data_IF_431966233843
#
_entry.id   IF_431966233843
#
_cell.length_a   1.000
_cell.length_b   1.000
_cell.length_c   1.000
_cell.angle_alpha   90.00
_cell.angle_beta   90.00
_cell.angle_gamma   90.00
#
_symmetry.space_group_name_H-M   'P 1'
#
loop_
_entity.id
_entity.type
_entity.pdbx_description
1 polymer ?
#
# COMPACT_ATOMS: atom_id res chain seq x y z
N UNK A 1 -10.66 12.88 -24.73
CA UNK A 1 -9.99 13.33 -23.36
C UNK A 1 -10.63 13.03 -22.25
N UNK A 2 -11.97 13.32 -22.59
CA UNK A 2 -12.97 12.53 -20.98
C UNK A 2 -12.43 10.95 -21.46
N UNK A 3 -13.17 10.34 -21.97
CA UNK A 3 -13.09 8.99 -21.99
C UNK A 3 -11.51 8.63 -21.85
N UNK A 4 -10.38 8.88 -22.57
CA UNK A 4 -8.81 8.86 -22.00
C UNK A 4 -8.63 8.63 -20.34
N UNK A 5 -9.41 10.30 -20.10
CA UNK A 5 -8.92 10.04 -18.41
C UNK A 5 -9.67 9.24 -17.54
N UNK A 6 -11.26 8.60 -18.26
CA UNK A 6 -11.69 7.76 -17.51
C UNK A 6 -10.94 6.41 -17.27
N UNK A 7 -10.26 6.01 -18.53
CA UNK A 7 -9.90 5.17 -18.76
C UNK A 7 -8.37 4.70 -18.18
N UNK A 8 -7.43 5.70 -17.60
CA UNK A 8 -6.66 6.22 -17.40
C UNK A 8 -6.77 5.73 -15.88
N UNK A 9 -8.20 6.30 -15.17
CA UNK A 9 -8.49 6.20 -14.02
C UNK A 9 -8.49 4.98 -13.40
N UNK A 10 -9.55 4.35 -14.55
CA UNK A 10 -9.12 2.75 -13.94
C UNK A 10 -8.06 2.07 -14.17
N UNK A 11 -7.15 2.59 -14.79
CA UNK A 11 -6.29 1.69 -14.70
C UNK A 11 -5.04 2.26 -13.25
N UNK A 12 -5.24 2.97 -12.96
CA UNK A 12 -4.94 3.74 -11.59
C UNK A 12 -5.51 3.93 -10.60
N UNK A 13 -6.79 2.80 -10.03
CA UNK A 13 -7.68 2.37 -9.65
C UNK A 13 -7.38 0.70 -9.58
N UNK A 14 -6.78 -0.22 -10.53
CA UNK A 14 -6.35 -1.15 -10.70
C UNK A 14 -5.19 -1.36 -9.99
N UNK A 15 -4.07 -0.44 -10.28
CA UNK A 15 -2.80 -0.20 -9.49
C UNK A 15 -2.65 0.14 -8.25
N UNK A 16 -3.53 1.06 -7.63
CA UNK A 16 -3.86 1.21 -6.50
C UNK A 16 -4.32 0.07 -5.74
N UNK A 17 -4.86 -1.06 -6.37
CA UNK A 17 -5.57 -2.03 -5.32
C UNK A 17 -4.57 -2.68 -5.36
N UNK A 18 -4.01 -3.07 -6.61
CA UNK A 18 -2.60 -4.02 -6.11
C UNK A 18 -1.49 -4.04 -5.46
N UNK A 19 -1.20 -2.07 -5.20
CA UNK A 19 -0.15 -1.73 -4.55
C UNK A 19 -0.51 -1.70 -2.88
N UNK A 20 -2.14 -1.92 -2.79
CA UNK A 20 -2.47 -2.19 -1.54
C UNK A 20 -2.64 -3.54 -1.37
N UNK A 21 -2.80 -4.76 -2.29
CA UNK A 21 -2.46 -6.37 -1.72
C UNK A 21 -0.57 -6.07 -1.94
N UNK A 22 -0.41 -5.95 -2.21
CA UNK A 22 1.02 -6.06 -2.04
C UNK A 22 1.82 -5.37 -0.96
N UNK A 23 1.21 -4.30 -0.27
CA UNK A 23 1.28 -3.79 1.26
C UNK A 23 1.13 -4.86 2.42
N UNK A 24 -0.13 -5.59 2.11
CA UNK A 24 -1.22 -6.28 2.57
C UNK A 24 -0.05 -7.86 2.90
N UNK A 25 0.50 -8.34 2.03
CA UNK A 25 1.21 -9.25 1.74
C UNK A 25 2.86 -8.92 2.51
N UNK A 26 3.26 -8.27 2.18
CA UNK A 26 4.65 -7.38 3.09
C UNK A 26 4.40 -7.14 4.68
N UNK A 27 2.98 -6.93 5.07
CA UNK A 27 3.05 -6.97 6.61
C UNK A 27 2.84 -8.15 6.81
N UNK A 28 2.17 -8.89 6.33
CA UNK A 28 1.74 -10.51 6.60
C UNK A 28 3.27 -11.14 7.07
N UNK A 29 3.90 -11.11 6.23
CA UNK A 29 5.79 -11.34 5.93
C UNK A 29 6.72 -10.84 6.93
N UNK A 30 6.17 -9.48 7.38
CA UNK A 30 6.79 -9.17 8.77
C UNK A 30 6.51 -9.22 9.92
N UNK A 31 4.83 -9.88 9.87
CA UNK A 31 4.28 -10.28 11.44
C UNK A 31 4.91 -11.88 11.11
N UNK A 32 4.92 -12.47 10.72
CA UNK A 32 5.45 -14.66 10.47
C UNK A 32 6.32 -14.42 10.66
N UNK A 33 7.78 -13.78 10.20
CA UNK A 33 9.30 -13.54 10.60
C UNK A 33 9.49 -12.82 12.43
N UNK A 34 8.72 -11.75 12.47
CA UNK A 34 8.51 -11.58 14.03
C UNK A 34 7.86 -12.47 15.11
N UNK A 35 6.63 -13.37 14.30
CA UNK A 35 6.40 -14.51 15.45
C UNK A 35 7.65 -15.78 15.48
N UNK A 36 8.24 -15.20 14.41
CA UNK A 36 9.13 -16.65 14.77
C UNK A 36 10.15 -16.22 15.27
N UNK A 37 10.48 -14.91 15.72
CA UNK A 37 11.34 -14.61 16.05
C UNK A 37 11.22 -14.69 17.62
N UNK A 38 9.72 -14.23 17.69
CA UNK A 38 9.08 -14.19 19.41
C UNK A 38 9.18 -15.93 20.12
N UNK A 39 8.63 -16.72 18.93
CA UNK A 39 8.95 -18.01 18.60
C UNK A 39 9.86 -18.79 19.44
N UNK A 40 11.12 -18.30 19.06
CA UNK A 40 11.83 -18.73 19.34
C UNK A 40 13.10 -18.18 20.74
N UNK A 41 12.43 -17.02 21.06
CA UNK A 41 12.97 -16.02 22.01
C UNK A 41 12.20 -16.89 22.99
N UNK A 42 10.95 -17.37 23.49
CA UNK A 42 10.01 -17.71 24.13
C UNK A 42 10.97 -18.78 24.31
N UNK A 43 10.93 -19.80 23.44
CA UNK A 43 11.62 -21.36 23.20
C UNK A 43 12.99 -21.18 24.56
N UNK A 44 13.73 -20.08 23.96
CA UNK A 44 15.05 -20.34 24.54
C UNK A 44 14.74 -19.51 26.33
N UNK A 45 13.98 -18.92 26.42
CA UNK A 45 13.17 -18.77 28.14
C UNK A 45 12.93 -19.85 28.76
N UNK A 46 12.22 -20.84 27.76
CA UNK A 46 11.40 -21.89 28.72
C UNK A 46 12.68 -22.78 28.80
N UNK A 47 13.06 -23.02 28.01
CA UNK A 47 14.54 -24.23 28.23
C UNK A 47 15.57 -23.42 28.99
N UNK A 48 15.52 -22.20 29.88
CA UNK A 48 16.63 -21.76 30.84
C UNK A 48 15.82 -21.68 31.83
N UNK A 49 14.70 -21.94 32.06
CA UNK A 49 13.71 -22.24 33.48
C UNK A 49 13.23 -23.19 33.99
N UNK A 50 13.40 -24.41 32.83
CA UNK A 50 12.97 -25.45 33.49
C UNK A 50 14.12 -26.50 33.85
N UNK A 51 14.29 -26.79 35.54
CA UNK A 51 14.95 -27.08 36.21
C UNK A 51 15.50 -28.79 35.81
N UNK A 52 16.45 -29.53 36.00
CA UNK A 52 17.08 -30.87 35.53
C UNK A 52 18.16 -31.30 34.52
N UNK A 53 17.99 -32.67 34.59
CA UNK A 53 19.06 -32.95 33.79
C UNK A 53 19.05 -33.11 32.29
N UNK A 54 17.84 -32.62 31.67
CA UNK A 54 17.41 -32.25 30.30
C UNK A 54 18.07 -30.63 30.10
N UNK A 55 18.17 -29.90 30.81
CA UNK A 55 19.21 -28.77 30.74
C UNK A 55 20.28 -29.00 30.03
N UNK A 56 21.14 -29.99 30.14
CA UNK A 56 22.48 -29.94 29.53
C UNK A 56 22.51 -30.68 28.61
N UNK A 57 21.34 -30.73 27.93
CA UNK A 57 21.77 -31.62 26.48
C UNK A 57 20.92 -30.58 25.41
N UNK A 58 19.84 -29.48 25.61
CA UNK A 58 19.20 -28.48 25.34
C UNK A 58 19.14 -27.29 26.02
N UNK A 59 20.36 -26.38 25.44
CA UNK A 59 20.15 -25.39 25.82
C UNK A 59 21.89 -24.61 26.81
N UNK A 60 22.47 -25.72 27.22
CA UNK A 60 23.74 -25.78 27.77
C UNK A 60 25.30 -25.85 26.95
N UNK A 61 24.73 -26.81 25.68
CA UNK A 61 25.68 -27.16 25.00
C UNK A 61 26.08 -25.97 23.90
N UNK A 62 27.12 -25.64 24.05
CA UNK A 62 28.20 -24.68 22.94
C UNK A 62 27.25 -24.90 21.28
N UNK A 63 27.08 -26.20 21.21
CA UNK A 63 26.63 -26.50 19.71
C UNK A 63 25.35 -25.51 19.52
N UNK A 64 24.40 -26.02 20.57
CA UNK A 64 23.04 -25.44 20.74
C UNK A 64 22.83 -23.94 20.70
N UNK A 65 23.80 -23.45 21.68
CA UNK A 65 23.70 -21.81 21.99
C UNK A 65 24.47 -21.49 20.47
N UNK A 66 25.22 -21.69 19.54
CA UNK A 66 26.07 -21.44 18.66
C UNK A 66 24.98 -21.79 17.56
N UNK A 67 23.94 -22.55 17.32
CA UNK A 67 23.21 -22.71 16.33
C UNK A 67 21.92 -21.57 16.29
N UNK A 68 21.42 -21.34 17.85
CA UNK A 68 20.75 -20.69 18.06
C UNK A 68 20.94 -19.08 18.56
N UNK A 69 21.83 -18.56 18.33
CA UNK A 69 22.66 -17.57 17.79
C UNK A 69 22.49 -17.16 15.87
N UNK A 70 22.75 -17.95 15.26
CA UNK A 70 22.87 -18.03 14.25
C UNK A 70 21.18 -17.87 13.41
N UNK A 71 20.54 -18.79 13.98
CA UNK A 71 19.11 -18.43 14.01
C UNK A 71 18.70 -17.05 14.37
N UNK A 72 18.65 -16.86 15.16
CA UNK A 72 18.81 -14.99 15.85
C UNK A 72 18.71 -14.57 14.78
N UNK A 73 20.32 -14.70 14.29
CA UNK A 73 21.13 -13.39 13.58
C UNK A 73 20.22 -13.74 12.29
N UNK A 74 19.90 -14.87 11.82
CA UNK A 74 19.23 -14.86 10.27
C UNK A 74 17.46 -14.23 10.87
N UNK A 75 16.99 -14.63 11.28
CA UNK A 75 15.38 -14.02 11.76
C UNK A 75 15.56 -12.35 11.91
N UNK A 76 17.01 -11.82 12.62
CA UNK A 76 16.31 -10.50 12.41
C UNK A 76 17.03 -9.99 11.25
N UNK A 77 17.73 -10.34 10.33
CA UNK A 77 18.01 -10.15 8.98
C UNK A 77 16.94 -10.52 7.96
N UNK A 78 16.33 -11.25 8.91
CA UNK A 78 14.77 -11.09 7.17
C UNK A 78 13.76 -10.04 7.91
N UNK A 79 13.65 -10.16 9.13
CA UNK A 79 12.91 -9.00 9.68
C UNK A 79 13.15 -7.67 9.10
N UNK A 80 14.82 -7.60 9.12
CA UNK A 80 14.92 -6.36 8.75
C UNK A 80 14.57 -5.92 7.01
N UNK A 81 14.84 -7.51 6.65
CA UNK A 81 14.40 -7.43 5.08
C UNK A 81 12.92 -6.91 4.71
N UNK A 82 12.24 -7.50 5.33
CA UNK A 82 10.35 -7.82 5.67
C UNK A 82 10.18 -6.33 5.27
N UNK A 83 10.47 -5.44 6.26
CA UNK A 83 10.22 -4.35 7.14
C UNK A 83 10.66 -3.31 6.25
N UNK A 84 11.89 -3.36 5.38
CA UNK A 84 12.27 -2.79 3.88
C UNK A 84 11.32 -2.91 2.97
N UNK A 85 10.79 -3.97 2.48
CA UNK A 85 9.92 -4.31 2.04
C UNK A 85 8.54 -3.51 2.25
N UNK A 86 8.13 -3.76 3.30
CA UNK A 86 6.89 -2.54 3.77
C UNK A 86 7.02 -1.18 3.67
N UNK A 87 7.96 -0.96 4.21
CA UNK A 87 8.36 0.66 3.44
C UNK A 87 8.49 0.92 2.37
N UNK A 88 8.96 0.21 1.21
CA UNK A 88 8.78 0.23 -0.53
C UNK A 88 7.41 0.39 -0.84
N UNK A 89 6.60 -1.15 -0.28
CA UNK A 89 5.17 -1.18 -0.58
C UNK A 89 4.55 0.06 -0.28
N UNK A 90 5.05 0.42 1.26
CA UNK A 90 3.72 1.91 2.14
C UNK A 90 4.44 3.12 0.43
N UNK A 91 5.51 3.13 0.29
CA UNK A 91 5.92 4.59 -0.79
C UNK A 91 5.21 4.35 -1.80
N UNK A 92 5.31 3.31 -2.58
CA UNK A 92 4.19 2.76 -3.53
C UNK A 92 2.95 3.04 -3.47
N UNK A 93 1.87 2.73 -2.30
CA UNK A 93 0.85 2.90 -2.48
C UNK A 93 0.82 4.22 -2.51
N UNK A 94 1.54 5.37 -1.43
CA UNK A 94 1.45 6.36 -1.57
C UNK A 94 1.26 7.27 -2.81
N UNK A 95 2.32 6.79 -3.68
CA UNK A 95 2.26 7.07 -4.94
C UNK A 95 1.29 6.90 -5.49
N UNK A 96 0.92 5.97 -5.80
CA UNK A 96 -0.43 5.20 -6.37
C UNK A 96 -2.05 6.07 -6.13
N UNK A 97 -2.07 6.19 -5.07
CA UNK A 97 -3.01 7.17 -4.13
C UNK A 97 -3.02 8.36 -5.01
N UNK A 98 -1.72 9.11 -4.64
CA UNK A 98 -1.51 10.40 -5.39
C UNK A 98 -2.00 10.00 -6.74
N UNK A 99 -1.19 9.56 -7.47
CA UNK A 99 -1.59 9.71 -9.08
C UNK A 99 -3.25 9.35 -9.46
N UNK A 100 -4.06 8.76 -8.86
CA UNK A 100 -5.42 8.38 -8.69
C UNK A 100 -6.12 9.67 -8.21
N UNK A 101 -5.92 10.34 -7.13
CA UNK A 101 -6.65 11.30 -6.95
C UNK A 101 -6.21 12.58 -7.83
N UNK A 102 -4.96 12.77 -7.86
CA UNK A 102 -4.81 13.74 -9.41
C UNK A 102 -5.70 13.51 -10.62
N UNK A 103 -5.57 12.13 -11.25
CA UNK A 103 -6.24 11.65 -12.04
C UNK A 103 -7.78 11.82 -12.30
N UNK A 104 -8.57 11.75 -11.00
CA UNK A 104 -9.55 12.32 -10.48
C UNK A 104 -10.12 13.63 -10.31
N UNK A 105 -9.26 14.44 -9.88
CA UNK A 105 -9.35 15.76 -10.20
C UNK A 105 -9.30 16.79 -11.41
N UNK A 106 -8.38 16.14 -12.03
CA UNK A 106 -8.78 16.31 -13.34
C UNK A 106 -9.66 15.90 -14.29
N UNK A 107 -9.84 15.07 -14.05
CA UNK A 107 -11.07 14.40 -15.02
C UNK A 107 -12.77 15.16 -14.52
N UNK A 108 -12.48 15.49 -13.19
CA UNK A 108 -13.97 16.32 -12.76
C UNK A 108 -13.79 17.91 -13.07
N UNK A 109 -12.29 18.68 -13.06
CA UNK A 109 -12.25 19.83 -13.98
C UNK A 109 -12.30 19.89 -15.25
N UNK A 110 -11.81 18.85 -16.00
CA UNK A 110 -12.61 18.76 -17.34
C UNK A 110 -13.97 18.73 -17.59
N UNK A 111 -15.18 17.63 -16.64
CA UNK A 111 -16.57 18.23 -16.56
C UNK A 111 -16.93 19.17 -16.50
N UNK A 112 -16.70 19.80 -15.04
CA UNK A 112 -16.92 21.44 -15.17
C UNK A 112 -16.80 22.60 -15.96
N UNK A 113 -15.39 22.25 -16.83
CA UNK A 113 -15.27 23.09 -17.91
C UNK A 113 -16.44 22.68 -18.95
N UNK A 114 -16.42 21.62 -19.56
CA UNK A 114 -17.41 21.16 -20.49
C UNK A 114 -18.74 21.84 -19.67
N UNK A 115 -19.60 21.58 -19.10
CA UNK A 115 -20.86 21.66 -18.68
C UNK A 115 -20.72 23.82 -18.27
N UNK A 116 -19.78 24.17 -17.87
CA UNK A 116 -19.85 25.31 -17.98
C UNK A 116 -19.68 26.36 -19.84
N UNK A 117 -18.91 25.48 -20.26
CA UNK A 117 -18.87 25.92 -22.26
C UNK A 117 -20.29 25.43 -22.68
N UNK A 118 -20.76 24.34 -22.25
CA UNK A 118 -22.11 23.95 -22.89
C UNK A 118 -23.46 25.17 -22.65
N UNK A 119 -23.22 25.60 -20.92
CA UNK A 119 -24.27 26.89 -20.75
C UNK A 119 -23.94 27.96 -21.01
N UNK A 120 -22.75 28.08 -21.73
CA UNK A 120 -22.53 29.55 -22.12
C UNK A 120 -23.15 29.64 -24.03
N UNK A 121 -22.59 28.01 -24.42
CA UNK A 121 -23.48 28.28 -25.71
C UNK A 121 -24.77 28.53 -25.80
N UNK A 122 -25.38 28.00 -24.93
CA UNK A 122 -27.18 28.00 -24.94
C UNK A 122 -27.30 29.21 -24.58
N UNK A 123 -26.82 30.32 -23.42
CA UNK A 123 -27.05 31.37 -23.79
C UNK A 123 -26.92 32.02 -24.70
N UNK A 124 -25.78 32.16 -25.01
CA UNK A 124 -25.52 32.60 -26.53
C UNK A 124 -26.47 32.48 -27.63
N UNK A 125 -27.10 31.17 -27.59
CA UNK A 125 -28.26 30.71 -28.24
C UNK A 125 -29.75 31.09 -28.27
N UNK A 126 -29.66 31.75 -26.77
CA UNK A 126 -31.03 32.24 -26.33
C UNK A 126 -30.67 33.63 -26.49
N UNK A 127 -29.89 34.23 -26.48
CA UNK A 127 -29.76 35.80 -26.45
C UNK A 127 -29.85 35.90 -28.09
N UNK A 128 -29.42 35.26 -29.12
CA UNK A 128 -29.66 35.39 -30.08
C UNK A 128 -31.18 35.10 -31.05
N UNK A 129 -31.32 34.07 -30.08
CA UNK A 129 -33.39 33.93 -30.26
C UNK A 129 -33.58 35.44 -29.47
N UNK A 130 -33.90 35.60 -28.95
CA UNK A 130 -34.41 36.70 -28.44
C UNK A 130 -34.29 38.20 -29.18
N UNK A 131 -33.01 38.22 -29.81
CA UNK A 131 -32.81 39.35 -31.00
C UNK A 131 -33.76 38.91 -32.26
N UNK A 132 -33.46 38.07 -32.73
CA UNK A 132 -34.58 37.83 -33.76
C UNK A 132 -36.02 37.26 -33.59
N UNK A 133 -36.26 37.60 -32.42
CA UNK A 133 -37.60 37.25 -31.87
C UNK A 133 -38.55 38.89 -31.81
N UNK A 134 -37.73 39.73 -31.44
CA UNK A 134 -38.23 41.34 -31.52
C UNK A 134 -38.20 41.69 -32.76
N UNK A 135 -39.87 42.12 -33.39
CA UNK A 135 -39.90 43.24 -34.28
C UNK A 135 -39.59 44.08 -34.76
N UNK A 136 -38.49 45.02 -35.41
CA UNK A 136 -38.60 46.48 -35.72
C UNK A 136 -39.69 47.28 -35.14
#
# INVERSE_FOLDING_TARGET
>A
MSAQLADLLAVLEARYRRDAAALARAKAEEKGVAQALAAMEAQARSALATPGIAHHTVGATPLWQEQSRRRRTTLLQELALARARVGEAETRLRDSLRRREGAAALLEDVRRMRSRAAARRQAEDAIERLILSEPP
#
